data_IF_280323542007
#
_entry.id   IF_280323542007
#
_cell.length_a   1.000
_cell.length_b   1.000
_cell.length_c   1.000
_cell.angle_alpha   90.00
_cell.angle_beta   90.00
_cell.angle_gamma   90.00
#
_symmetry.space_group_name_H-M   'P 1'
#
loop_
_entity.id
_entity.type
_entity.pdbx_description
1 polymer ?
#
# COMPACT_ATOMS: atom_id res chain seq x y z
N UNK A 1 12.16 29.62 -12.18
CA UNK A 1 10.85 29.60 -11.41
C UNK A 1 10.80 28.15 -11.07
N UNK A 2 11.36 28.06 -9.81
CA UNK A 2 11.49 26.86 -9.29
C UNK A 2 10.23 26.21 -8.74
N UNK A 3 10.04 24.56 -9.19
CA UNK A 3 8.79 24.02 -8.57
C UNK A 3 8.99 23.79 -7.19
N UNK A 4 7.59 24.41 -6.61
CA UNK A 4 7.51 24.52 -4.85
C UNK A 4 7.54 22.76 -4.10
N UNK A 5 7.56 21.28 -5.97
CA UNK A 5 7.54 20.03 -5.12
C UNK A 5 8.74 19.52 -5.84
N UNK A 6 9.09 18.72 -4.70
CA UNK A 6 10.66 17.68 -5.11
C UNK A 6 9.45 16.63 -6.17
N UNK A 7 10.70 16.32 -7.14
CA UNK A 7 10.27 15.61 -8.00
C UNK A 7 9.73 13.91 -8.24
N UNK A 8 8.67 13.79 -7.38
CA UNK A 8 8.08 12.48 -7.46
C UNK A 8 8.99 11.25 -9.24
N UNK A 9 9.67 10.41 -8.16
CA UNK A 9 10.37 9.21 -8.58
C UNK A 9 9.40 8.14 -8.65
N UNK A 10 8.36 8.45 -10.10
CA UNK A 10 7.48 7.46 -10.10
C UNK A 10 8.07 5.83 -10.16
N UNK A 11 8.79 5.68 -10.60
CA UNK A 11 9.51 4.06 -10.61
C UNK A 11 9.66 3.59 -8.91
N UNK A 12 10.39 4.08 -8.48
CA UNK A 12 11.27 3.75 -6.98
C UNK A 12 9.47 3.74 -6.22
N UNK A 13 8.86 4.41 -6.38
CA UNK A 13 7.02 4.99 -5.43
C UNK A 13 6.54 3.30 -5.71
N UNK A 14 6.46 3.48 -7.60
CA UNK A 14 5.62 1.69 -7.82
C UNK A 14 6.35 0.67 -6.91
N UNK A 15 7.49 0.57 -7.06
CA UNK A 15 8.46 -0.70 -6.20
C UNK A 15 8.46 -0.58 -4.49
N UNK A 16 8.15 0.68 -4.10
CA UNK A 16 8.54 0.71 -2.90
C UNK A 16 6.89 0.21 -2.26
N UNK A 17 5.55 0.51 -3.36
CA UNK A 17 4.24 0.18 -3.00
C UNK A 17 4.60 -1.24 -3.34
N UNK A 18 5.07 -2.11 -4.35
CA UNK A 18 4.90 -3.38 -4.33
C UNK A 18 5.85 -3.92 -3.57
N UNK A 19 6.83 -3.74 -2.58
CA UNK A 19 7.33 -4.37 -1.63
C UNK A 19 6.63 -4.01 -0.32
N UNK A 20 5.69 -3.22 -0.43
CA UNK A 20 4.80 -2.63 0.97
C UNK A 20 4.04 -3.69 0.96
N UNK A 21 2.83 -4.04 -0.18
CA UNK A 21 1.55 -4.42 -0.81
C UNK A 21 2.13 -6.30 -0.78
N UNK A 22 3.43 -6.61 -0.75
CA UNK A 22 3.70 -7.92 -0.95
C UNK A 22 4.47 -8.62 0.51
N UNK A 23 5.52 -7.53 0.72
CA UNK A 23 6.26 -8.07 2.64
C UNK A 23 5.37 -7.87 3.60
N UNK A 24 4.77 -6.62 3.71
CA UNK A 24 4.21 -5.91 4.73
C UNK A 24 2.61 -6.32 5.02
N UNK A 25 2.11 -6.37 4.10
CA UNK A 25 0.43 -6.52 3.99
C UNK A 25 0.05 -8.11 4.60
N UNK A 26 0.88 -9.38 4.93
CA UNK A 26 0.83 -10.24 4.93
C UNK A 26 0.86 -10.24 6.86
N UNK A 27 2.23 -9.59 7.27
CA UNK A 27 2.72 -9.36 8.13
C UNK A 27 1.67 -8.47 9.29
N UNK A 28 1.11 -7.70 8.71
CA UNK A 28 -0.31 -7.04 9.41
C UNK A 28 -1.20 -7.84 9.89
N UNK A 29 -1.66 -8.33 8.62
CA UNK A 29 -2.95 -8.83 8.74
C UNK A 29 -2.95 -10.03 10.09
N UNK A 30 -1.59 -10.95 9.68
CA UNK A 30 -0.95 -11.47 11.12
C UNK A 30 -0.97 -11.28 12.34
N UNK A 31 -0.51 -10.01 12.05
CA UNK A 31 -0.85 -9.00 13.47
C UNK A 31 -2.06 -8.72 14.10
N UNK A 32 -3.04 -8.76 13.37
CA UNK A 32 -4.15 -8.29 13.54
C UNK A 32 -5.14 -9.34 14.04
N UNK A 33 -4.57 -10.75 13.94
CA UNK A 33 -4.77 -11.85 13.76
C UNK A 33 -6.21 -11.94 12.44
N UNK A 34 -6.12 -11.54 11.96
CA UNK A 34 -6.82 -11.72 10.68
C UNK A 34 -6.87 -12.28 9.14
N UNK A 35 -7.63 -13.20 8.39
CA UNK A 35 -7.00 -13.60 7.05
C UNK A 35 -7.34 -12.83 5.96
N UNK A 36 -6.48 -12.85 5.40
CA UNK A 36 -6.31 -12.19 4.01
C UNK A 36 -7.72 -12.34 3.20
N UNK A 37 -8.56 -13.29 3.62
CA UNK A 37 -9.42 -13.73 2.59
C UNK A 37 -11.05 -12.41 2.99
N UNK A 38 -10.60 -11.63 4.53
CA UNK A 38 -10.66 -10.65 4.70
C UNK A 38 -11.12 -9.33 3.98
N UNK A 39 -9.97 -9.10 3.27
CA UNK A 39 -10.21 -8.18 2.51
C UNK A 39 -10.42 -8.35 0.68
N UNK A 40 -11.32 -9.60 0.91
CA UNK A 40 -11.83 -9.33 -0.28
C UNK A 40 -13.00 -9.08 -0.55
N UNK A 41 -13.70 -9.13 0.33
CA UNK A 41 -15.62 -8.09 0.53
C UNK A 41 -14.95 -6.80 0.24
N UNK A 42 -15.72 -5.97 -0.46
CA UNK A 42 -15.92 -4.34 0.11
C UNK A 42 -16.51 -4.00 1.47
N UNK A 43 -17.37 -4.79 2.17
CA UNK A 43 -17.06 -4.73 3.93
C UNK A 43 -16.35 -5.47 4.11
N UNK A 44 -15.43 -4.93 5.30
CA UNK A 44 -14.23 -5.62 6.00
C UNK A 44 -15.14 -5.63 7.34
N UNK A 45 -15.59 -7.19 7.82
CA UNK A 45 -16.42 -7.43 8.97
C UNK A 45 -15.31 -7.52 10.62
N UNK A 46 -16.07 -6.24 10.52
CA UNK A 46 -14.97 -5.74 12.27
C UNK A 46 -14.68 -6.70 13.28
N UNK A 47 -14.79 -7.85 13.36
CA UNK A 47 -14.60 -9.21 13.81
C UNK A 47 -13.67 -8.61 14.96
N UNK A 48 -13.30 -8.57 15.88
CA UNK A 48 -11.91 -8.78 16.68
C UNK A 48 -11.35 -9.69 16.93
N UNK A 49 -10.27 -9.85 16.46
CA UNK A 49 -9.46 -10.96 16.81
C UNK A 49 -9.13 -10.70 18.26
N UNK A 50 -8.94 -11.94 19.19
CA UNK A 50 -8.92 -12.22 20.60
C UNK A 50 -7.46 -12.80 21.13
N UNK A 51 -7.11 -11.46 21.29
CA UNK A 51 -5.77 -11.84 21.69
C UNK A 51 -5.49 -12.26 23.23
N UNK A 52 -5.33 -13.43 23.75
CA UNK A 52 -5.03 -13.89 25.52
C UNK A 52 -3.31 -13.75 25.85
N UNK A 53 -2.96 -13.11 26.99
CA UNK A 53 -1.87 -13.37 27.47
C UNK A 53 -1.51 -11.47 28.01
N UNK A 54 -1.25 -11.61 29.43
CA UNK A 54 -0.75 -10.61 30.33
C UNK A 54 0.61 -9.80 30.17
N UNK A 55 0.58 -8.63 30.32
CA UNK A 55 1.59 -7.85 30.33
C UNK A 55 2.40 -7.75 28.97
N UNK A 56 2.76 -9.07 27.89
CA UNK A 56 2.99 -8.24 27.10
C UNK A 56 1.49 -8.16 25.92
N UNK A 57 0.71 -8.27 26.51
CA UNK A 57 -0.50 -8.31 26.26
C UNK A 57 -0.69 -6.75 25.68
N UNK A 58 -0.24 -5.58 26.63
CA UNK A 58 -0.72 -4.61 26.10
C UNK A 58 0.57 -3.86 24.72
N UNK A 59 1.61 -4.12 24.58
CA UNK A 59 1.95 -3.68 23.63
C UNK A 59 1.73 -4.35 22.36
N UNK A 60 1.12 -5.99 22.70
CA UNK A 60 0.20 -6.92 21.40
C UNK A 60 -0.50 -6.19 20.82
N UNK A 61 -1.57 -5.79 21.84
CA UNK A 61 -2.63 -5.12 21.82
C UNK A 61 -2.78 -3.86 21.10
N UNK A 62 -1.72 -2.84 21.33
CA UNK A 62 -1.33 -1.96 20.47
C UNK A 62 -0.82 -1.96 18.83
N UNK A 63 -0.01 -2.72 19.08
CA UNK A 63 0.76 -3.43 17.69
C UNK A 63 -0.15 -4.06 17.15
N UNK A 64 -1.75 -4.47 17.25
CA UNK A 64 -2.78 -5.19 17.16
C UNK A 64 -3.81 -3.98 16.68
N UNK A 65 -3.64 -3.18 17.27
CA UNK A 65 -5.09 -1.64 17.03
C UNK A 65 -4.18 -1.48 15.42
N UNK A 66 -2.93 -0.96 15.83
CA UNK A 66 -2.31 -0.32 14.69
C UNK A 66 -2.25 -0.95 13.50
N UNK A 67 -1.74 -2.20 13.48
CA UNK A 67 -2.04 -3.34 11.73
C UNK A 67 -3.60 -3.27 11.94
N UNK A 68 -4.06 -3.03 12.50
CA UNK A 68 -5.74 -3.23 12.41
C UNK A 68 -6.37 -1.70 11.60
N UNK A 69 -5.83 -0.59 12.16
CA UNK A 69 -6.00 0.56 11.59
C UNK A 69 -5.32 0.77 9.75
N UNK A 70 -3.82 0.55 9.66
CA UNK A 70 -3.29 0.18 8.93
C UNK A 70 -4.10 -0.61 7.63
N UNK A 71 -4.46 -1.95 8.07
CA UNK A 71 -5.38 -3.07 6.88
C UNK A 71 -6.63 -2.31 6.79
N UNK A 72 -7.46 -1.20 7.40
CA UNK A 72 -8.68 -0.60 6.96
C UNK A 72 -7.94 0.05 6.26
N UNK A 73 -6.93 0.83 6.32
CA UNK A 73 -6.57 2.04 5.32
C UNK A 73 -6.25 1.28 4.25
N UNK A 74 -5.23 0.22 3.95
CA UNK A 74 -4.95 -0.50 2.77
C UNK A 74 -6.01 -0.91 2.14
N UNK A 75 -7.22 -1.32 2.97
CA UNK A 75 -8.74 -1.88 2.37
C UNK A 75 -9.01 -0.53 1.42
N UNK A 76 -9.76 0.38 2.15
CA UNK A 76 -10.33 1.90 1.55
C UNK A 76 -9.90 2.22 0.84
N UNK A 77 -8.45 2.10 0.83
CA UNK A 77 -7.48 2.76 -0.08
C UNK A 77 -7.64 2.08 -1.80
N UNK A 78 -7.42 0.84 -1.61
CA UNK A 78 -7.73 -0.09 -3.02
C UNK A 78 -9.42 0.03 -3.25
N UNK A 79 -10.12 -0.10 -2.13
CA UNK A 79 -11.45 -0.19 -2.86
C UNK A 79 -12.17 1.52 -3.50
N UNK A 80 -11.34 2.50 -3.05
CA UNK A 80 -11.70 4.12 -3.43
C UNK A 80 -10.89 4.05 -4.60
N UNK A 81 -9.99 3.11 -5.44
CA UNK A 81 -9.23 3.42 -6.75
C UNK A 81 -10.42 3.37 -7.54
N UNK A 82 -10.01 4.44 -8.83
CA UNK A 82 -10.45 3.75 -10.04
C UNK A 82 -10.87 2.52 -10.46
N UNK A 83 -11.51 2.07 -10.93
CA UNK A 83 -12.57 0.42 -11.26
C UNK A 83 -11.22 -0.90 -11.79
N UNK A 84 -10.53 0.02 -12.35
CA UNK A 84 -9.12 -0.56 -13.46
C UNK A 84 -8.19 -0.85 -12.47
N UNK A 85 -7.95 -0.06 -11.62
CA UNK A 85 -6.88 0.27 -10.83
C UNK A 85 -7.49 -0.41 -9.29
N UNK A 86 -8.96 -0.60 -9.69
CA UNK A 86 -9.27 -1.18 -7.99
C UNK A 86 -8.74 -3.05 -8.28
N UNK A 87 -9.08 -2.99 -9.63
CA UNK A 87 -9.06 -4.43 -9.98
C UNK A 87 -8.22 -4.93 -10.48
N UNK A 88 -6.53 -3.91 -10.25
CA UNK A 88 -5.52 -4.54 -10.63
C UNK A 88 -4.77 -5.03 -8.87
N UNK A 89 -5.05 -3.75 -8.55
CA UNK A 89 -4.50 -4.10 -6.87
C UNK A 89 -4.91 -4.99 -6.45
N UNK A 90 -6.14 -5.18 -6.34
CA UNK A 90 -6.72 -6.36 -5.61
C UNK A 90 -6.70 -8.18 -6.25
N UNK A 91 -6.69 -7.96 -7.55
CA UNK A 91 -6.17 -9.23 -8.07
C UNK A 91 -4.81 -9.66 -7.59
N UNK A 92 -3.18 -8.37 -8.30
CA UNK A 92 -2.72 -9.07 -7.20
C UNK A 92 -2.42 -9.25 -5.95
N UNK A 93 -3.10 -8.56 -5.33
CA UNK A 93 -2.21 -8.12 -3.63
C UNK A 93 -3.09 -8.76 -2.62
N UNK A 94 -4.44 -8.90 -3.31
CA UNK A 94 -5.29 -9.51 -2.35
C UNK A 94 -5.71 -10.84 -2.69
N UNK A 95 -6.11 -11.53 -4.32
CA UNK A 95 -5.91 -12.53 -4.34
C UNK A 95 -4.61 -13.34 -4.71
N UNK A 96 -3.65 -12.58 -4.76
CA UNK A 96 -2.65 -13.00 -4.94
C UNK A 96 -2.22 -14.04 -6.40
N UNK A 97 -2.68 -13.18 -7.27
CA UNK A 97 -3.27 -13.77 -8.54
C UNK A 97 -1.93 -13.07 -8.95
N UNK A 98 -1.14 -14.03 -10.42
CA UNK A 98 0.15 -13.47 -11.13
C UNK A 98 -0.49 -12.66 -12.07
N UNK A 99 0.46 -11.40 -12.34
CA UNK A 99 0.49 -10.63 -13.14
C UNK A 99 0.30 -10.55 -14.28
N UNK A 100 0.90 -12.19 -15.06
CA UNK A 100 0.15 -12.52 -16.58
C UNK A 100 -1.43 -13.00 -16.36
N UNK A 101 -2.04 -13.70 -15.14
CA UNK A 101 -3.43 -13.75 -15.04
C UNK A 101 -4.22 -12.64 -14.71
N UNK A 102 -3.59 -11.39 -13.95
CA UNK A 102 -4.47 -10.53 -14.06
C UNK A 102 -4.97 -9.90 -15.46
N UNK A 103 -3.73 -9.61 -16.44
CA UNK A 103 -3.30 -8.78 -17.38
C UNK A 103 -4.05 -10.06 -18.62
N UNK A 104 -4.36 -10.89 -18.63
CA UNK A 104 -5.40 -12.15 -19.58
C UNK A 104 -6.46 -11.64 -19.38
N UNK A 105 -7.03 -11.69 -17.86
CA UNK A 105 -8.43 -11.21 -17.47
C UNK A 105 -9.11 -10.31 -17.77
N UNK A 106 -7.95 -9.05 -17.73
CA UNK A 106 -8.24 -7.53 -18.48
C UNK A 106 -8.01 -7.56 -19.94
N UNK A 107 -7.60 -8.47 -20.73
CA UNK A 107 -7.51 -8.79 -21.87
C UNK A 107 -6.94 -7.30 -22.62
N UNK A 108 -5.54 -7.04 -21.47
CA UNK A 108 -4.46 -6.14 -22.09
C UNK A 108 -3.09 -6.90 -22.62
N UNK A 109 -2.36 -6.12 -23.64
CA UNK A 109 -1.24 -6.79 -23.60
C UNK A 109 -0.53 -6.41 -22.71
N UNK A 110 0.68 -7.07 -21.94
CA UNK A 110 1.98 -7.39 -21.21
C UNK A 110 2.37 -6.11 -21.34
N UNK A 111 2.61 -5.06 -22.23
CA UNK A 111 3.08 -3.85 -22.17
C UNK A 111 2.41 -2.76 -21.59
N UNK A 112 0.57 -2.99 -22.39
CA UNK A 112 0.04 -2.06 -21.52
C UNK A 112 -0.64 -2.12 -20.05
N UNK A 113 -0.75 -3.53 -19.84
CA UNK A 113 -1.23 -3.95 -18.41
C UNK A 113 0.09 -3.24 -17.75
N UNK A 114 1.54 -3.63 -18.08
CA UNK A 114 2.35 -2.58 -16.68
C UNK A 114 2.25 -1.43 -16.55
N UNK A 115 1.97 -0.66 -17.56
CA UNK A 115 1.58 1.08 -17.48
C UNK A 115 0.29 1.40 -16.48
N UNK A 116 -0.71 0.23 -16.83
CA UNK A 116 -1.59 0.27 -15.92
C UNK A 116 -1.86 0.18 -14.67
N UNK A 117 -0.68 -1.01 -14.63
CA UNK A 117 -0.17 -1.61 -12.94
C UNK A 117 0.48 -0.51 -12.08
N UNK A 118 1.83 -0.01 -13.26
CA UNK A 118 2.12 1.50 -12.14
C UNK A 118 1.62 2.51 -11.86
N UNK A 119 0.76 2.92 -12.57
CA UNK A 119 -0.72 3.82 -12.47
C UNK A 119 -1.33 3.41 -11.03
N UNK A 120 -1.77 2.11 -11.13
CA UNK A 120 -2.44 2.04 -10.01
C UNK A 120 -1.57 2.15 -8.72
N UNK A 121 -0.35 1.73 -9.17
CA UNK A 121 0.39 1.93 -8.17
C UNK A 121 0.65 3.02 -7.33
N UNK A 122 0.88 3.71 -8.16
CA UNK A 122 0.95 5.75 -7.66
C UNK A 122 -0.41 6.03 -7.01
N UNK A 123 -1.67 5.45 -7.62
CA UNK A 123 -2.72 6.27 -7.29
C UNK A 123 -2.86 5.77 -5.87
N UNK A 124 -2.76 4.59 -5.58
CA UNK A 124 -2.78 3.91 -4.21
C UNK A 124 -1.68 4.43 -3.52
N UNK A 125 -0.36 4.99 -3.77
CA UNK A 125 0.25 6.02 -2.70
C UNK A 125 -0.08 6.68 -2.41
N UNK A 126 -0.85 7.85 -3.36
CA UNK A 126 -1.49 8.86 -2.84
C UNK A 126 -2.72 8.82 -2.39
N UNK A 127 -3.86 7.84 -2.55
CA UNK A 127 -4.67 7.56 -1.57
C UNK A 127 -4.47 7.01 -0.03
N UNK A 128 -3.08 6.13 -0.51
CA UNK A 128 -2.71 5.93 1.09
C UNK A 128 -2.49 7.09 2.30
N UNK A 129 -2.28 7.41 1.72
CA UNK A 129 -1.56 8.90 2.28
C UNK A 129 -2.47 9.75 3.19
N UNK A 130 -4.24 9.44 2.18
CA UNK A 130 -5.23 9.82 2.75
C UNK A 130 -5.52 9.30 3.73
N UNK A 131 -5.55 8.06 3.31
CA UNK A 131 -6.59 7.36 4.16
C UNK A 131 -6.06 6.91 5.64
N UNK A 132 -4.40 6.59 5.58
CA UNK A 132 -3.40 6.86 6.95
C UNK A 132 -4.07 7.56 7.83
N UNK A 133 -4.01 9.27 7.63
CA UNK A 133 -4.42 9.87 8.38
C UNK A 133 -5.91 10.52 8.88
N UNK A 134 -6.98 9.91 7.84
CA UNK A 134 -8.37 9.82 8.29
C UNK A 134 -8.66 8.48 9.35
N UNK A 135 -7.50 7.39 9.51
CA UNK A 135 -7.84 6.11 10.37
C UNK A 135 -6.66 6.23 11.25
N UNK A 136 -6.00 7.38 11.51
CA UNK A 136 -5.18 7.90 12.91
C UNK A 136 -4.38 7.00 12.85
N UNK A 137 -3.94 6.06 11.37
CA UNK A 137 -2.82 5.44 11.59
C UNK A 137 -1.48 5.57 12.12
N UNK A 138 -0.67 5.26 13.12
CA UNK A 138 0.71 5.29 13.61
C UNK A 138 1.64 4.08 13.83
N UNK A 139 2.99 4.16 12.95
CA UNK A 139 3.01 5.36 12.36
C UNK A 139 2.82 6.03 11.11
N UNK A 140 2.78 7.25 10.73
CA UNK A 140 2.46 7.18 8.96
C UNK A 140 3.38 6.96 7.86
N UNK A 141 3.39 5.89 7.24
CA UNK A 141 4.41 5.74 6.43
C UNK A 141 3.91 6.31 5.04
N UNK A 142 5.05 6.76 4.64
CA UNK A 142 5.07 7.28 3.21
C UNK A 142 5.80 6.36 1.85
N UNK A 143 4.77 6.16 1.39
CA UNK A 143 5.03 5.41 0.22
C UNK A 143 6.14 6.46 -1.51
N UNK A 144 5.76 7.70 -1.52
CA UNK A 144 6.27 8.38 -1.94
C UNK A 144 7.84 8.41 -1.59
N UNK A 145 8.50 8.22 -3.03
CA UNK A 145 10.20 8.26 -3.51
C UNK A 145 10.26 9.45 -4.34
N UNK A 146 11.24 10.50 -3.58
CA UNK A 146 11.34 11.56 -4.44
C UNK A 146 13.14 11.33 -5.53
N UNK A 147 12.68 12.01 -6.30
CA UNK A 147 13.95 12.16 -6.76
C UNK A 147 15.22 12.88 -6.01
N UNK A 148 16.73 12.44 -5.83
CA UNK A 148 17.26 13.82 -5.56
C UNK A 148 17.82 14.42 -6.13
N UNK A 149 17.33 15.92 -5.65
CA UNK A 149 18.16 17.36 -6.02
C UNK A 149 19.64 17.04 -7.07
N UNK A 150 19.53 17.28 -8.69
CA UNK A 150 20.57 17.06 -9.29
C UNK A 150 21.74 18.58 -8.74
N UNK A 151 21.19 19.21 -7.76
CA UNK A 151 21.94 20.49 -7.13
C UNK A 151 22.38 20.38 -6.09
N UNK A 152 23.00 19.39 -5.78
CA UNK A 152 23.96 19.05 -4.34
C UNK A 152 25.36 17.88 -4.63
N UNK A 153 26.03 18.44 -5.93
CA UNK A 153 27.34 17.98 -6.43
C UNK A 153 27.95 18.78 -6.85
N UNK A 154 28.17 19.69 -6.11
CA UNK A 154 28.76 21.20 -6.59
C UNK A 154 29.25 21.92 -5.47
N UNK A 155 30.13 21.36 -4.64
CA UNK A 155 31.67 22.03 -3.84
C UNK A 155 32.27 21.21 -3.16
N UNK A 156 33.20 20.86 -3.68
CA UNK A 156 34.00 19.83 -2.96
C UNK A 156 35.09 19.33 -3.64
N UNK A 157 35.70 20.02 -4.38
CA UNK A 157 37.27 20.59 -4.87
C UNK A 157 37.49 21.99 -5.36
N UNK A 158 38.24 22.28 -4.11
CA UNK A 158 39.52 23.09 -3.69
C UNK A 158 40.07 23.26 -2.87
#
# INVERSE_FOLDING_TARGET
>A
MSLLFKELDCDKTCDRVDEFLTDDLEKLILMSGRNLTDLRSPSLSLAPGHSNGTNHAEASIISGLDAEAEIRAIHHTIYHLPEMSKIIMRDLYIYQMESWQVADAIRYGHTQYNVLRRRAQLFFADSFDHWQRYMTCSPIIDLHRYKKDRNNTGNLAE
#
